data_IF_819919253671
#
_entry.id   IF_819919253671
#
_cell.length_a   1.000
_cell.length_b   1.000
_cell.length_c   1.000
_cell.angle_alpha   90.00
_cell.angle_beta   90.00
_cell.angle_gamma   90.00
#
_symmetry.space_group_name_H-M   'P 1'
#
loop_
_entity.id
_entity.type
_entity.pdbx_description
1 polymer ?
#
# COMPACT_ATOMS: atom_id res chain seq x y z
N UNK A 1 11.52 -3.57 -16.67
CA UNK A 1 11.58 -2.58 -15.57
C UNK A 1 12.10 -1.31 -16.74
N UNK A 2 11.61 -0.61 -17.16
CA UNK A 2 12.32 0.65 -17.93
C UNK A 2 13.63 1.47 -16.98
N UNK A 3 14.84 1.13 -17.29
CA UNK A 3 15.31 2.10 -16.24
C UNK A 3 15.93 3.29 -17.17
N UNK A 4 14.97 4.06 -16.68
CA UNK A 4 14.60 5.78 -17.51
C UNK A 4 15.75 6.43 -16.88
N UNK A 5 17.20 6.85 -16.91
CA UNK A 5 18.18 7.57 -16.64
C UNK A 5 17.62 9.10 -17.16
N UNK A 6 17.37 10.16 -16.75
CA UNK A 6 16.22 11.30 -16.75
C UNK A 6 17.22 12.52 -16.76
N UNK A 7 18.88 12.81 -17.23
CA UNK A 7 19.78 13.71 -16.61
C UNK A 7 19.17 15.53 -16.46
N UNK A 8 17.70 15.74 -17.03
CA UNK A 8 16.89 17.07 -16.71
C UNK A 8 15.59 16.51 -15.89
N UNK A 9 15.50 15.42 -15.28
CA UNK A 9 14.18 15.29 -14.29
C UNK A 9 14.15 16.42 -13.85
N UNK A 10 14.51 17.27 -12.51
CA UNK A 10 14.03 18.41 -12.18
C UNK A 10 13.47 19.56 -13.01
N UNK A 11 14.34 19.75 -14.21
CA UNK A 11 13.29 20.63 -15.16
C UNK A 11 12.20 19.69 -16.08
N UNK A 12 12.07 18.67 -16.04
CA UNK A 12 10.62 18.44 -16.62
C UNK A 12 9.45 18.37 -15.79
N UNK A 13 9.94 18.26 -14.32
CA UNK A 13 8.82 18.17 -13.31
C UNK A 13 8.55 19.66 -13.11
N UNK A 14 9.32 20.85 -13.28
CA UNK A 14 9.27 21.96 -12.90
C UNK A 14 8.47 22.13 -14.06
N UNK A 15 8.34 21.94 -15.54
CA UNK A 15 8.04 22.47 -16.36
C UNK A 15 6.59 22.17 -16.33
N UNK A 16 6.37 20.50 -15.71
CA UNK A 16 4.64 19.88 -16.03
C UNK A 16 4.09 20.92 -14.78
N UNK A 17 5.00 21.53 -13.70
CA UNK A 17 4.04 22.00 -12.51
C UNK A 17 4.10 23.71 -13.16
N UNK A 18 4.34 24.11 -14.26
CA UNK A 18 4.59 25.30 -14.66
C UNK A 18 3.19 25.49 -15.99
N UNK A 19 3.46 24.12 -16.21
CA UNK A 19 2.44 24.26 -17.76
C UNK A 19 1.18 23.27 -17.59
N UNK A 20 1.20 22.83 -17.00
CA UNK A 20 -0.11 21.40 -17.01
C UNK A 20 -1.38 21.45 -15.92
N UNK A 21 -2.06 22.64 -15.65
CA UNK A 21 -2.77 22.85 -14.81
C UNK A 21 -3.72 21.51 -14.08
N UNK A 22 -4.40 20.82 -15.65
CA UNK A 22 -5.37 20.33 -15.64
C UNK A 22 -4.63 18.78 -15.46
N UNK A 23 -3.49 18.32 -15.13
CA UNK A 23 -2.67 16.99 -15.04
C UNK A 23 -3.31 15.86 -14.23
N UNK A 24 -4.43 15.11 -14.48
CA UNK A 24 -5.09 13.92 -13.76
C UNK A 24 -3.92 12.97 -13.57
N UNK A 25 -3.57 12.29 -14.25
CA UNK A 25 -2.28 11.57 -13.71
C UNK A 25 -1.11 11.85 -14.17
N UNK A 26 0.03 11.69 -13.11
CA UNK A 26 1.38 11.79 -13.21
C UNK A 26 1.74 10.70 -12.58
N UNK A 27 3.11 9.48 -13.64
CA UNK A 27 3.68 8.88 -13.23
C UNK A 27 5.36 8.91 -14.13
N UNK A 28 6.25 8.96 -12.53
CA UNK A 28 7.33 9.63 -12.72
C UNK A 28 8.10 8.41 -11.59
N UNK A 29 7.28 7.07 -11.74
CA UNK A 29 7.97 5.73 -11.05
C UNK A 29 9.66 5.93 -11.83
N UNK A 30 10.38 5.10 -10.79
CA UNK A 30 11.82 4.67 -11.08
C UNK A 30 12.99 5.30 -12.24
N UNK A 31 12.39 6.76 -11.95
CA UNK A 31 13.38 8.00 -12.91
C UNK A 31 14.91 7.92 -11.66
N UNK A 32 15.72 7.70 -12.64
CA UNK A 32 16.78 7.91 -11.90
C UNK A 32 17.54 9.28 -12.55
N UNK A 33 18.16 10.34 -11.28
CA UNK A 33 18.63 11.23 -11.70
C UNK A 33 19.99 11.26 -11.44
N UNK A 34 21.14 10.96 -12.61
CA UNK A 34 22.66 11.31 -12.05
C UNK A 34 22.73 12.80 -10.97
N UNK A 35 21.47 13.76 -10.27
CA UNK A 35 21.87 14.28 -9.29
C UNK A 35 21.44 13.70 -8.25
N UNK A 36 21.79 13.44 -7.17
CA UNK A 36 21.69 12.95 -5.97
C UNK A 36 20.52 13.91 -5.45
N UNK A 37 19.33 13.33 -5.25
CA UNK A 37 17.91 13.75 -4.63
C UNK A 37 17.33 14.95 -5.64
N UNK A 38 16.26 13.65 -6.29
CA UNK A 38 15.45 14.16 -6.92
C UNK A 38 13.63 14.43 -5.85
N UNK A 39 14.03 14.98 -4.61
CA UNK A 39 13.26 15.54 -4.36
C UNK A 39 12.14 16.46 -4.87
N UNK A 40 10.74 16.21 -4.51
CA UNK A 40 9.50 17.11 -5.00
C UNK A 40 8.97 17.82 -4.15
N UNK A 41 8.95 18.65 -4.21
CA UNK A 41 7.96 19.54 -3.09
C UNK A 41 6.43 19.18 -3.70
N UNK A 42 5.83 18.66 -2.00
CA UNK A 42 4.45 18.48 -2.04
C UNK A 42 3.04 19.31 -2.41
N UNK A 43 3.56 20.43 -1.52
CA UNK A 43 2.85 21.98 -1.78
C UNK A 43 2.79 22.35 -3.14
N UNK A 44 4.05 22.50 -3.66
CA UNK A 44 4.26 23.14 -5.17
C UNK A 44 3.32 21.93 -6.24
N UNK A 45 3.28 20.95 -5.72
CA UNK A 45 2.68 20.29 -6.79
C UNK A 45 1.59 20.04 -6.53
N UNK A 46 0.76 20.37 -5.01
CA UNK A 46 -0.65 20.17 -5.17
C UNK A 46 -1.14 21.40 -5.84
N UNK A 47 -0.39 22.83 -5.48
CA UNK A 47 -0.72 24.24 -6.19
C UNK A 47 -0.92 24.10 -7.67
N UNK A 48 0.23 23.43 -7.99
CA UNK A 48 0.38 23.83 -9.56
C UNK A 48 -0.75 22.23 -10.32
N UNK A 49 -0.94 21.42 -9.89
CA UNK A 49 -1.26 20.10 -10.42
C UNK A 49 -2.82 19.96 -9.52
N UNK A 50 -4.04 21.11 -9.59
CA UNK A 50 -4.90 20.49 -8.55
C UNK A 50 -5.63 19.28 -8.21
N UNK A 51 -5.66 19.07 -10.07
CA UNK A 51 -7.02 17.83 -10.41
C UNK A 51 -5.93 16.85 -10.48
N UNK A 52 -4.92 16.42 -9.91
CA UNK A 52 -4.25 14.95 -10.21
C UNK A 52 -5.14 14.05 -9.21
N UNK A 53 -5.75 13.02 -9.91
CA UNK A 53 -6.36 11.57 -9.61
C UNK A 53 -5.54 10.41 -9.09
N UNK A 54 -4.01 10.51 -10.25
CA UNK A 54 -3.30 9.07 -10.02
C UNK A 54 -2.31 9.68 -9.95
N UNK A 55 -1.34 9.35 -8.94
CA UNK A 55 0.07 9.94 -8.57
C UNK A 55 1.14 8.72 -8.28
N UNK A 56 1.52 8.16 -9.14
CA UNK A 56 2.70 6.92 -9.41
C UNK A 56 4.42 7.85 -8.95
N UNK A 57 4.53 7.27 -7.92
CA UNK A 57 6.43 7.74 -8.01
C UNK A 57 7.18 6.87 -7.12
N UNK A 58 7.01 5.35 -7.69
CA UNK A 58 7.85 4.45 -7.05
C UNK A 58 10.02 5.23 -6.69
N UNK A 59 10.21 4.69 -6.00
CA UNK A 59 11.46 5.39 -5.69
C UNK A 59 11.79 6.58 -5.92
N UNK A 60 10.74 7.71 -5.89
CA UNK A 60 10.74 8.90 -5.68
C UNK A 60 10.29 9.91 -4.16
N UNK A 61 11.57 11.00 -3.81
CA UNK A 61 11.38 11.44 -2.39
C UNK A 61 10.81 12.67 -2.59
N UNK A 62 9.67 12.77 -1.14
CA UNK A 62 9.10 13.86 -1.44
C UNK A 62 9.54 14.86 -0.15
N UNK A 63 9.60 16.25 -0.45
CA UNK A 63 9.57 17.48 0.61
C UNK A 63 8.76 18.04 1.13
N UNK A 64 8.68 18.23 2.38
CA UNK A 64 7.30 19.04 3.20
C UNK A 64 7.96 20.33 3.12
N UNK A 65 7.00 21.48 2.81
CA UNK A 65 7.55 22.89 3.54
C UNK A 65 7.43 23.08 5.06
N UNK A 66 8.87 24.12 5.39
CA UNK A 66 8.63 23.99 6.94
C UNK A 66 7.88 25.31 6.87
N UNK A 67 7.43 26.44 5.92
CA UNK A 67 6.48 27.11 6.30
C UNK A 67 4.89 26.73 5.99
N UNK A 68 4.59 27.25 7.49
CA UNK A 68 3.36 26.37 6.92
C UNK A 68 1.91 26.90 5.91
N UNK A 69 2.49 26.39 4.31
CA UNK A 69 1.76 26.95 3.26
C UNK A 69 0.41 26.07 3.44
N UNK A 70 -0.80 26.76 3.50
CA UNK A 70 -2.17 26.28 3.35
C UNK A 70 -2.34 26.22 2.19
N UNK A 71 -1.96 24.41 1.71
CA UNK A 71 -2.63 23.84 0.50
C UNK A 71 -4.36 23.42 1.11
N UNK A 72 -4.79 23.03 -0.43
CA UNK A 72 -6.22 22.10 0.09
C UNK A 72 -6.25 20.38 -0.54
N UNK A 73 -4.66 20.45 -0.43
CA UNK A 73 -4.28 18.60 -0.75
C UNK A 73 -4.70 18.92 -1.86
N UNK A 74 -4.69 17.26 -2.44
CA UNK A 74 -4.75 16.49 -3.55
C UNK A 74 -6.47 16.04 -3.62
N UNK A 75 -7.59 17.13 -3.27
CA UNK A 75 -8.92 16.36 -3.41
C UNK A 75 -9.19 15.57 -4.29
N UNK A 76 -8.74 15.28 -5.35
CA UNK A 76 -9.41 14.68 -6.54
C UNK A 76 -8.35 13.60 -6.46
N UNK A 77 -7.85 13.34 -5.63
CA UNK A 77 -6.79 11.81 -5.04
C UNK A 77 -7.60 10.53 -5.51
N UNK A 78 -7.29 9.88 -6.14
CA UNK A 78 -8.00 8.34 -6.30
C UNK A 78 -6.92 7.22 -6.23
N UNK A 79 -5.75 7.28 -6.58
CA UNK A 79 -4.54 6.48 -6.83
C UNK A 79 -3.01 7.12 -6.15
N UNK A 80 -2.52 6.81 -5.41
CA UNK A 80 -1.03 7.25 -4.33
C UNK A 80 -0.49 5.62 -4.71
N UNK A 81 0.62 5.69 -4.52
CA UNK A 81 1.49 4.56 -5.45
C UNK A 81 2.88 5.75 -5.39
N UNK A 82 3.21 4.90 -4.16
CA UNK A 82 5.31 5.47 -3.74
C UNK A 82 5.82 4.25 -3.08
N UNK A 83 5.87 3.57 -3.98
CA UNK A 83 6.46 1.88 -3.22
C UNK A 83 8.10 2.57 -3.38
N UNK A 84 8.84 1.95 -2.17
CA UNK A 84 10.34 2.34 -2.30
C UNK A 84 10.84 0.80 -1.91
N UNK A 85 11.91 0.89 -2.89
CA UNK A 85 13.00 -0.62 -2.76
C UNK A 85 14.05 -0.53 -1.60
N UNK A 86 13.83 -1.48 -0.70
CA UNK A 86 15.04 -1.17 0.36
C UNK A 86 16.49 -1.06 0.17
N UNK A 87 16.44 -1.26 -0.97
CA UNK A 87 18.14 -1.56 -1.46
C UNK A 87 18.84 -0.10 -2.04
N UNK A 88 17.98 1.10 -2.26
CA UNK A 88 18.00 2.49 -2.40
C UNK A 88 18.78 3.23 -1.02
N UNK A 89 19.76 3.81 -1.52
CA UNK A 89 21.06 4.51 -0.45
C UNK A 89 20.42 4.58 0.92
N UNK A 90 20.89 4.16 1.78
CA UNK A 90 20.02 4.26 3.42
C UNK A 90 20.45 5.51 3.81
N UNK A 91 20.93 6.28 3.38
CA UNK A 91 21.38 7.71 4.27
C UNK A 91 20.71 8.80 3.84
N UNK A 92 19.91 8.99 2.40
CA UNK A 92 19.27 10.10 1.87
C UNK A 92 17.84 9.57 2.48
N UNK A 93 17.45 8.99 2.79
CA UNK A 93 15.91 8.03 2.15
C UNK A 93 15.17 8.10 3.75
N UNK A 94 16.22 8.20 4.98
CA UNK A 94 15.43 8.80 5.91
C UNK A 94 14.25 9.48 6.66
N UNK A 95 14.07 10.48 5.19
CA UNK A 95 13.25 11.60 5.77
C UNK A 95 11.91 11.66 4.88
N UNK A 96 12.11 10.57 3.54
CA UNK A 96 11.56 10.62 2.26
C UNK A 96 10.32 9.57 2.27
N UNK A 97 9.84 8.73 3.07
CA UNK A 97 8.59 8.56 3.42
C UNK A 97 8.04 8.33 5.15
N UNK A 98 8.25 9.36 5.55
CA UNK A 98 7.62 9.69 7.02
C UNK A 98 6.09 10.15 7.04
N UNK A 99 5.50 9.91 8.11
CA UNK A 99 4.23 9.68 8.81
C UNK A 99 3.40 11.29 8.15
N UNK A 100 4.20 12.46 8.29
CA UNK A 100 4.01 13.77 8.06
C UNK A 100 3.86 13.61 6.43
N UNK A 101 5.09 13.27 5.26
CA UNK A 101 4.95 12.95 4.09
C UNK A 101 3.51 12.61 3.59
N UNK A 102 3.19 11.62 4.42
CA UNK A 102 1.89 10.89 3.89
C UNK A 102 1.07 11.76 4.08
N UNK A 103 0.89 12.16 5.30
CA UNK A 103 -0.21 12.98 5.56
C UNK A 103 -0.82 14.24 4.79
N UNK A 104 0.45 15.00 4.60
CA UNK A 104 0.42 15.99 3.06
C UNK A 104 0.39 15.24 2.16
N UNK A 105 0.83 14.36 1.40
CA UNK A 105 0.69 14.01 0.04
C UNK A 105 -1.03 13.20 -0.22
N UNK A 106 -1.54 12.76 1.18
CA UNK A 106 -3.16 12.27 1.43
C UNK A 106 -3.98 13.51 1.98
N UNK A 107 -3.37 14.60 2.18
CA UNK A 107 -4.53 15.44 2.92
C UNK A 107 -5.68 15.73 1.64
N UNK A 108 -7.20 15.90 1.93
CA UNK A 108 -8.24 16.27 1.98
C UNK A 108 -8.59 15.06 1.11
N UNK A 109 -7.79 13.62 0.74
CA UNK A 109 -7.64 12.63 -0.64
C UNK A 109 -8.76 11.48 -0.01
N UNK A 110 -10.45 12.13 0.07
CA UNK A 110 -11.21 11.56 0.58
C UNK A 110 -11.94 10.32 -0.44
N UNK A 111 -11.39 10.82 -1.61
CA UNK A 111 -11.39 9.91 -2.75
C UNK A 111 -10.64 8.72 -2.99
N UNK A 112 -9.92 8.51 -2.50
CA UNK A 112 -8.79 7.56 -2.61
C UNK A 112 -9.49 6.46 -2.36
N UNK A 113 -8.95 5.78 -3.48
CA UNK A 113 -9.44 4.27 -3.58
C UNK A 113 -8.12 3.14 -3.58
N UNK A 114 -7.23 3.39 -3.89
CA UNK A 114 -5.66 2.82 -4.21
C UNK A 114 -4.50 3.26 -3.05
N UNK A 115 -3.76 2.49 -2.40
CA UNK A 115 -2.59 2.81 -1.81
C UNK A 115 -1.93 1.67 -2.19
N UNK A 116 -0.36 2.30 -2.30
CA UNK A 116 0.53 1.44 -2.51
C UNK A 116 1.95 2.24 -1.97
N UNK A 117 2.30 1.88 -0.80
CA UNK A 117 3.44 2.59 0.39
C UNK A 117 4.39 1.13 0.42
N UNK A 118 4.31 0.19 -0.09
CA UNK A 118 5.08 -1.14 -0.25
C UNK A 118 6.82 -0.21 0.48
N UNK A 119 7.50 -0.99 1.24
CA UNK A 119 8.90 -0.89 1.51
C UNK A 119 9.20 0.12 2.30
N UNK A 120 8.03 1.44 3.04
CA UNK A 120 8.02 2.59 3.35
C UNK A 120 8.28 2.04 5.13
N UNK A 121 10.09 1.98 5.60
CA UNK A 121 10.56 1.72 6.40
C UNK A 121 9.94 2.71 7.73
N UNK A 122 9.91 3.75 7.69
CA UNK A 122 9.70 5.13 8.82
C UNK A 122 7.99 4.99 8.86
N UNK A 123 6.90 4.93 8.23
CA UNK A 123 5.69 5.45 8.62
C UNK A 123 5.29 3.73 9.51
N UNK A 124 4.69 4.81 10.42
CA UNK A 124 3.91 4.21 11.62
C UNK A 124 2.43 3.98 10.88
N UNK A 125 1.48 3.03 12.03
CA UNK A 125 -0.02 2.72 11.81
C UNK A 125 -0.94 3.99 11.81
N UNK A 126 -0.10 5.40 12.78
CA UNK A 126 -0.61 5.91 12.94
C UNK A 126 -1.20 7.48 11.48
N UNK A 127 -0.11 7.31 10.65
CA UNK A 127 -0.38 7.71 9.26
C UNK A 127 -1.41 7.37 8.30
N UNK A 128 -1.51 6.02 8.63
CA UNK A 128 -3.12 5.18 7.38
C UNK A 128 -4.22 5.16 8.33
N UNK A 129 -4.00 5.61 9.63
CA UNK A 129 -5.49 5.94 10.73
C UNK A 129 -6.03 7.52 10.08
N UNK A 130 -4.78 8.12 9.80
CA UNK A 130 -5.45 9.77 9.58
C UNK A 130 -5.73 9.57 8.19
N UNK A 131 -5.41 9.42 7.18
CA UNK A 131 -5.62 9.14 5.57
C UNK A 131 -7.29 9.22 5.61
N UNK A 132 -7.74 10.42 5.10
CA UNK A 132 -9.19 10.99 5.21
C UNK A 132 -10.08 9.66 4.13
N UNK A 133 -10.08 9.44 3.53
CA UNK A 133 -10.51 7.98 2.64
C UNK A 133 -10.81 6.76 3.64
N UNK A 134 -12.10 6.55 3.36
CA UNK A 134 -13.09 5.60 3.91
C UNK A 134 -13.26 4.26 3.01
N UNK A 135 -13.23 4.39 1.53
CA UNK A 135 -13.29 3.22 0.71
C UNK A 135 -11.60 2.82 0.24
N UNK A 136 -11.06 2.57 0.88
CA UNK A 136 -9.61 2.04 0.15
C UNK A 136 -9.85 0.53 -0.43
N UNK A 137 -9.73 0.48 -1.45
CA UNK A 137 -10.00 -1.32 -2.11
C UNK A 137 -9.13 -1.87 -2.40
N UNK A 138 -7.77 -0.79 -2.89
CA UNK A 138 -6.56 -1.74 -2.94
C UNK A 138 -5.40 -1.37 -1.72
N UNK A 139 -4.91 -1.87 -1.33
CA UNK A 139 -4.03 -1.73 -0.14
C UNK A 139 -2.93 -2.29 -0.53
N UNK A 140 -1.44 -1.71 -0.40
CA UNK A 140 -0.34 -2.86 -0.62
C UNK A 140 0.91 -1.91 0.40
N UNK A 141 0.95 -2.80 1.55
CA UNK A 141 1.68 -2.47 2.75
C UNK A 141 2.73 -3.41 3.25
N UNK A 142 3.17 -4.11 1.76
CA UNK A 142 4.37 -5.03 2.28
C UNK A 142 5.67 -4.26 2.53
N UNK A 143 6.04 -5.58 3.19
CA UNK A 143 7.80 -5.05 3.42
C UNK A 143 7.51 -3.65 4.18
N UNK A 144 6.73 -2.99 5.51
CA UNK A 144 7.16 -1.99 6.23
C UNK A 144 7.21 -2.53 7.72
N UNK A 145 8.34 -2.35 7.57
CA UNK A 145 8.55 -3.01 9.48
C UNK A 145 8.36 -2.00 10.44
N UNK A 146 7.68 -0.91 10.61
CA UNK A 146 6.84 -0.18 11.64
C UNK A 146 5.51 -0.10 11.28
N UNK A 147 4.96 -0.98 10.17
CA UNK A 147 3.52 -1.01 10.38
C UNK A 147 3.43 -2.69 10.97
N UNK A 148 4.73 -3.40 11.19
CA UNK A 148 4.67 -4.51 11.95
C UNK A 148 4.40 -5.09 13.39
N UNK A 149 3.20 -4.58 13.37
CA UNK A 149 2.81 -3.84 14.78
C UNK A 149 0.95 -4.41 14.77
N UNK A 150 0.28 -4.65 16.21
CA UNK A 150 -1.02 -5.40 16.35
C UNK A 150 -2.22 -3.85 15.85
N UNK A 151 -1.70 -3.04 16.02
CA UNK A 151 -2.17 -1.58 15.71
C UNK A 151 -2.47 -1.23 14.24
N UNK A 152 -2.01 -2.05 13.20
CA UNK A 152 -2.05 -2.12 11.99
C UNK A 152 -3.11 -2.19 11.98
N UNK A 153 -4.19 -3.47 12.85
CA UNK A 153 -5.65 -3.75 12.56
C UNK A 153 -6.47 -2.71 12.47
N UNK A 154 -5.97 -1.53 13.07
CA UNK A 154 -6.70 -0.34 12.75
C UNK A 154 -6.85 0.57 11.62
N UNK A 155 -5.97 0.16 10.99
CA UNK A 155 -6.49 0.70 9.53
C UNK A 155 -7.04 -0.55 8.23
N UNK A 156 -6.97 -1.74 9.08
CA UNK A 156 -7.83 -2.50 8.54
C UNK A 156 -9.08 -2.50 8.57
N UNK A 157 -9.29 -2.75 10.09
CA UNK A 157 -10.77 -2.53 10.57
C UNK A 157 -11.73 -0.74 10.05
N UNK A 158 -11.20 0.17 9.65
CA UNK A 158 -11.42 1.71 8.95
C UNK A 158 -11.83 0.66 7.48
N UNK A 159 -11.43 0.35 7.00
CA UNK A 159 -11.43 -0.10 5.68
C UNK A 159 -12.05 -1.51 5.07
N UNK A 160 -12.07 -2.39 6.53
CA UNK A 160 -12.63 -3.81 6.26
C UNK A 160 -13.86 -3.94 5.15
N UNK A 161 -14.70 -2.98 5.04
CA UNK A 161 -15.80 -3.26 4.46
C UNK A 161 -15.57 -2.96 2.80
N UNK A 162 -14.13 -2.15 2.27
CA UNK A 162 -14.15 -1.59 1.09
C UNK A 162 -13.01 -2.42 0.47
N UNK A 163 -12.14 -3.06 1.03
CA UNK A 163 -10.86 -3.89 1.02
C UNK A 163 -11.35 -4.82 -0.32
N UNK A 164 -10.69 -4.91 -1.51
CA UNK A 164 -10.81 -5.71 -2.87
C UNK A 164 -9.26 -6.49 -2.75
N UNK A 165 -8.24 -5.71 -2.60
CA UNK A 165 -7.09 -6.53 -3.01
C UNK A 165 -6.09 -5.82 -2.31
N UNK A 166 -5.30 -6.78 -1.30
CA UNK A 166 -4.31 -6.36 0.13
C UNK A 166 -3.51 -7.26 -0.43
N UNK A 167 -2.05 -6.80 0.36
CA UNK A 167 -0.89 -7.15 0.26
C UNK A 167 -0.22 -6.46 1.58
N UNK A 168 0.22 -7.57 2.27
CA UNK A 168 0.68 -7.62 3.30
C UNK A 168 1.87 -8.31 3.50
N UNK A 169 2.37 -8.76 2.48
CA UNK A 169 3.33 -10.01 2.28
C UNK A 169 4.80 -9.02 2.83
N UNK A 170 5.87 -10.00 3.33
CA UNK A 170 6.65 -10.20 4.75
C UNK A 170 6.13 -9.09 5.58
N UNK A 171 5.08 -9.62 6.17
CA UNK A 171 4.30 -9.03 7.42
C UNK A 171 5.32 -9.89 7.92
N UNK A 172 6.15 -9.84 8.96
CA UNK A 172 6.69 -11.23 9.79
C UNK A 172 6.52 -11.25 11.21
N UNK A 173 5.33 -10.40 12.05
CA UNK A 173 4.96 -10.24 13.43
C UNK A 173 3.55 -10.94 12.84
N UNK A 174 3.28 -12.43 13.60
CA UNK A 174 1.86 -12.96 13.29
C UNK A 174 1.12 -12.56 14.14
N UNK A 175 1.52 -11.56 15.31
CA UNK A 175 -0.08 -10.78 15.71
C UNK A 175 -0.37 -10.12 15.37
N UNK A 176 0.34 -8.86 14.48
CA UNK A 176 0.03 -8.24 13.46
C UNK A 176 -0.66 -8.50 11.91
N UNK A 177 -0.20 -9.46 11.33
CA UNK A 177 -1.05 -10.51 10.59
C UNK A 177 -2.41 -11.26 11.43
N UNK A 178 -2.67 -12.03 12.06
CA UNK A 178 -3.58 -12.02 12.69
C UNK A 178 -4.56 -11.14 13.04
N UNK A 179 -4.59 -10.02 13.40
CA UNK A 179 -5.26 -8.52 14.06
C UNK A 179 -6.39 -8.40 13.17
N UNK A 180 -4.86 -8.06 12.04
CA UNK A 180 -5.51 -7.60 10.20
C UNK A 180 -6.50 -8.81 9.70
N UNK A 181 -6.04 -10.00 10.04
CA UNK A 181 -7.04 -10.78 9.53
C UNK A 181 -8.13 -10.56 10.05
N UNK A 182 -8.61 -10.96 11.30
CA UNK A 182 -9.71 -10.88 12.21
C UNK A 182 -10.29 -9.49 11.78
N UNK A 183 -9.76 -8.37 11.81
CA UNK A 183 -10.47 -7.38 10.90
C UNK A 183 -11.24 -7.23 10.20
N UNK A 184 -10.79 -8.11 9.22
CA UNK A 184 -11.36 -8.50 7.22
C UNK A 184 -12.49 -9.92 8.08
N UNK A 185 -12.61 -10.56 8.80
CA UNK A 185 -13.06 -11.85 9.14
C UNK A 185 -14.34 -11.48 9.90
N UNK A 186 -14.32 -9.97 10.54
CA UNK A 186 -15.52 -9.33 11.37
C UNK A 186 -16.59 -8.41 10.61
N UNK A 187 -16.35 -8.71 9.39
CA UNK A 187 -16.99 -7.95 8.32
C UNK A 187 -18.34 -8.78 8.21
N UNK A 188 -19.40 -8.83 7.71
CA UNK A 188 -20.37 -9.68 7.49
C UNK A 188 -20.25 -10.34 5.70
N UNK A 189 -20.48 -11.79 5.55
CA UNK A 189 -20.26 -11.98 4.61
C UNK A 189 -20.85 -11.34 3.24
N UNK A 190 -21.93 -10.54 3.20
CA UNK A 190 -22.21 -9.86 2.04
C UNK A 190 -21.48 -8.58 2.18
N UNK A 191 -20.71 -7.92 3.24
CA UNK A 191 -20.27 -6.79 2.94
C UNK A 191 -19.08 -7.02 2.66
N UNK A 192 -18.29 -7.90 2.91
CA UNK A 192 -17.10 -8.07 2.48
C UNK A 192 -17.12 -8.20 1.13
N UNK A 193 -16.00 -7.43 0.35
CA UNK A 193 -15.20 -7.44 -1.03
C UNK A 193 -14.23 -7.86 -1.71
N UNK A 194 -13.15 -8.44 -0.13
CA UNK A 194 -12.14 -9.37 -0.11
C UNK A 194 -12.00 -9.97 -1.36
N UNK A 195 -11.31 -9.66 -2.61
CA UNK A 195 -10.74 -11.16 -4.03
C UNK A 195 -9.74 -11.38 -3.83
N UNK A 196 -8.56 -10.57 -3.52
CA UNK A 196 -7.41 -11.15 -3.69
C UNK A 196 -6.53 -10.62 -2.14
N UNK A 197 -5.93 -11.78 -1.77
CA UNK A 197 -4.57 -11.84 -0.79
C UNK A 197 -3.22 -12.34 -0.85
N UNK A 198 -2.41 -10.99 -0.81
CA UNK A 198 -1.00 -11.38 -1.17
C UNK A 198 -0.38 -11.37 0.31
N UNK A 199 0.07 -12.57 1.23
CA UNK A 199 0.56 -13.41 2.45
C UNK A 199 2.04 -14.10 1.67
N UNK A 200 2.41 -13.64 0.77
CA UNK A 200 4.48 -14.36 0.64
C UNK A 200 5.16 -13.61 1.50
N UNK A 201 5.84 -15.32 2.24
CA UNK A 201 6.10 -14.43 3.57
C UNK A 201 6.01 -14.08 4.84
N UNK A 202 5.43 -13.65 4.78
CA UNK A 202 4.50 -13.60 6.06
C UNK A 202 4.52 -14.51 7.24
N UNK A 203 4.03 -13.96 8.45
CA UNK A 203 3.85 -14.99 9.90
C UNK A 203 2.36 -15.39 9.68
N UNK A 204 1.88 -15.62 8.92
CA UNK A 204 0.16 -15.95 8.98
C UNK A 204 0.01 -17.15 9.27
N UNK A 205 -0.58 -17.48 10.83
CA UNK A 205 -1.16 -18.80 10.57
C UNK A 205 -2.00 -19.40 10.30
N UNK A 206 -1.64 -21.10 10.00
CA UNK A 206 -3.18 -21.76 9.69
C UNK A 206 -4.17 -21.56 9.71
N UNK A 207 -4.36 -21.91 10.85
CA UNK A 207 -6.05 -21.00 11.38
C UNK A 207 -6.48 -19.60 11.25
N UNK A 208 -5.53 -18.98 10.99
CA UNK A 208 -5.94 -17.50 10.11
C UNK A 208 -6.45 -17.48 8.90
N UNK A 209 -5.57 -18.96 7.85
CA UNK A 209 -5.69 -18.90 6.65
C UNK A 209 -7.20 -19.94 6.71
N UNK A 210 -7.60 -20.51 7.74
CA UNK A 210 -8.99 -21.60 7.93
C UNK A 210 -10.42 -20.13 8.05
N UNK A 211 -9.55 -19.66 8.90
CA UNK A 211 -10.91 -18.31 9.54
C UNK A 211 -11.10 -17.63 7.63
N UNK A 212 -10.18 -16.90 7.42
CA UNK A 212 -10.62 -16.17 5.88
C UNK A 212 -11.24 -16.92 4.91
N UNK A 213 -10.56 -17.99 4.45
CA UNK A 213 -11.67 -19.00 3.82
C UNK A 213 -12.75 -18.95 4.28
N UNK A 214 -13.07 -19.31 5.27
CA UNK A 214 -14.67 -19.61 6.04
C UNK A 214 -15.51 -17.97 5.58
N UNK A 215 -15.07 -17.01 6.50
CA UNK A 215 -15.49 -15.28 6.18
C UNK A 215 -15.39 -14.34 5.60
N UNK A 216 -14.43 -15.23 4.45
CA UNK A 216 -14.23 -13.97 2.83
C UNK A 216 -15.12 -14.89 1.65
N UNK A 217 -16.40 -14.91 1.74
CA UNK A 217 -16.89 -15.69 0.51
C UNK A 217 -16.19 -15.52 -0.72
N UNK A 218 -16.24 -14.10 -1.31
CA UNK A 218 -15.71 -13.62 -2.65
C UNK A 218 -14.16 -13.18 -2.62
N UNK A 219 -13.46 -13.92 -1.44
CA UNK A 219 -12.14 -14.38 -1.78
C UNK A 219 -11.86 -15.41 -3.23
N UNK A 220 -11.01 -15.15 -4.13
CA UNK A 220 -10.41 -15.62 -5.42
C UNK A 220 -9.42 -15.85 -5.42
N UNK A 221 -8.38 -15.42 -5.04
CA UNK A 221 -7.06 -15.87 -5.16
C UNK A 221 -6.23 -15.53 -3.62
N UNK A 222 -5.37 -16.40 -3.09
CA UNK A 222 -4.25 -16.11 -2.11
C UNK A 222 -2.86 -16.35 -2.49
N UNK A 223 -1.79 -15.93 -2.13
CA UNK A 223 -0.69 -16.10 -1.95
C UNK A 223 0.09 -16.38 -0.56
N UNK A 224 0.64 -17.55 -0.69
CA UNK A 224 1.38 -18.27 0.72
C UNK A 224 2.61 -19.15 0.50
N UNK A 225 2.85 -18.54 -0.39
CA UNK A 225 4.73 -18.76 -0.82
C UNK A 225 5.30 -17.99 0.52
N UNK A 226 6.45 -19.02 1.03
CA UNK A 226 7.21 -18.79 1.81
C UNK A 226 6.79 -18.08 3.04
N UNK A 227 5.37 -18.38 3.70
CA UNK A 227 4.74 -17.97 4.66
C UNK A 227 5.48 -19.54 5.56
N UNK A 228 5.94 -19.01 6.91
CA UNK A 228 7.08 -20.15 7.33
C UNK A 228 5.95 -20.72 9.22
N UNK A 229 4.87 -19.94 9.00
CA UNK A 229 3.80 -20.64 10.19
C UNK A 229 2.99 -21.48 9.38
N UNK A 230 2.89 -21.76 7.84
CA UNK A 230 2.17 -22.66 7.29
C UNK A 230 2.78 -24.47 7.28
N UNK A 231 1.99 -25.32 7.19
CA UNK A 231 2.42 -26.68 6.69
C UNK A 231 3.11 -26.98 5.33
N UNK A 232 3.59 -27.58 5.39
CA UNK A 232 4.40 -28.35 4.00
C UNK A 232 3.45 -28.47 2.97
N UNK A 233 3.79 -28.20 1.99
CA UNK A 233 2.22 -29.13 1.13
C UNK A 233 1.46 -27.61 0.42
N UNK A 234 1.11 -26.25 1.51
CA UNK A 234 0.11 -25.22 1.24
C UNK A 234 0.76 -24.12 0.64
N UNK A 235 1.95 -24.19 0.82
CA UNK A 235 2.94 -22.57 0.61
C UNK A 235 3.18 -22.33 -1.06
N UNK A 236 2.04 -21.91 -1.36
CA UNK A 236 2.11 -21.94 -3.22
C UNK A 236 0.92 -20.68 -3.49
N UNK A 237 0.95 -19.92 -4.20
CA UNK A 237 -0.07 -19.29 -5.06
C UNK A 237 -1.10 -19.81 -5.84
N UNK A 238 -1.96 -19.16 -5.01
CA UNK A 238 -3.89 -20.20 -5.52
C UNK A 238 -4.51 -19.07 -5.87
N UNK A 239 -5.20 -19.67 -7.58
CA UNK A 239 -5.93 -18.56 -8.25
C UNK A 239 -7.41 -19.19 -8.82
N UNK A 240 -8.10 -18.90 -9.04
CA UNK A 240 -9.08 -19.99 -10.11
C UNK A 240 -9.19 -21.18 -9.47
N UNK A 241 -9.25 -22.03 -9.84
CA UNK A 241 -9.59 -23.10 -9.60
C UNK A 241 -9.00 -23.88 -8.76
N UNK A 242 -7.53 -24.06 -8.54
CA UNK A 242 -6.66 -24.08 -6.93
C UNK A 242 -6.82 -23.58 -5.93
N UNK A 243 -7.46 -22.52 -6.36
CA UNK A 243 -8.07 -21.42 -4.86
C UNK A 243 -9.68 -22.55 -4.46
N UNK A 244 -10.06 -22.61 -5.43
CA UNK A 244 -11.53 -23.54 -4.81
C UNK A 244 -10.73 -24.78 -4.24
N UNK A 245 -9.97 -25.42 -4.87
CA UNK A 245 -9.46 -26.75 -4.34
C UNK A 245 -8.80 -26.21 -2.98
N UNK A 246 -7.88 -25.74 -3.13
CA UNK A 246 -7.28 -25.13 -1.67
C UNK A 246 -8.45 -24.97 -0.90
N UNK A 247 -8.95 -24.42 -1.03
CA UNK A 247 -10.90 -23.61 0.26
C UNK A 247 -11.77 -25.17 0.52
N UNK A 248 -11.64 -26.05 -0.31
CA UNK A 248 -12.31 -27.26 -0.14
C UNK A 248 -11.18 -28.11 0.82
N UNK A 249 -9.90 -28.44 1.09
CA UNK A 249 -8.99 -29.39 1.30
C UNK A 249 -8.94 -28.41 2.90
N UNK A 250 -8.92 -27.22 2.79
CA UNK A 250 -8.40 -26.61 4.22
C UNK A 250 -9.58 -26.70 5.30
N UNK A 251 -11.16 -26.63 4.30
CA UNK A 251 -12.30 -26.62 5.45
C UNK A 251 -12.41 -28.34 5.92
N UNK A 252 -11.91 -29.33 4.98
CA UNK A 252 -12.28 -30.60 5.24
C UNK A 252 -10.84 -31.25 5.96
N UNK A 253 -10.09 -30.41 6.56
CA UNK A 253 -9.03 -30.48 7.25
C UNK A 253 -7.71 -31.17 7.12
N UNK A 254 -7.53 -31.19 5.85
CA UNK A 254 -6.50 -32.33 4.78
C UNK A 254 -5.20 -31.71 5.39
N UNK A 255 -4.83 -30.00 5.97
CA UNK A 255 -3.28 -30.00 6.77
C UNK A 255 -3.44 -29.46 7.72
N UNK A 256 -4.94 -30.37 8.91
CA UNK A 256 -4.56 -30.47 10.28
C UNK A 256 -3.90 -31.18 10.78
#
# INVERSE_FOLDING_TARGET
>A
MSENTMPSFHSCISSIMEFCPNLELLDISNVESFSKSSSISIEKLQTSCPRLRILRAANITFTVSTSGSQTDGFVSLEELSIPFKSDFSTAIIQNAHTDNVLEQLTKNAEHLRLLDIRGARYLSHRALVKIPAWNIQHLSVSNCPKLNTDELEMAFTKWSKSLIDVDISWNTSEESVTSCMKSLCEVGEEESQLRTLQLRGSAISYDSVKCLLKCCPKLESIDLQSCRGLPRGIKRSYSGDDFNTLKREVLEGKYD
#
